data_IF_485305225199
#
_entry.id   IF_485305225199
#
_cell.length_a   1.000
_cell.length_b   1.000
_cell.length_c   1.000
_cell.angle_alpha   90.00
_cell.angle_beta   90.00
_cell.angle_gamma   90.00
#
_symmetry.space_group_name_H-M   'P 1'
#
loop_
_entity.id
_entity.type
_entity.pdbx_description
1 polymer ?
#
# COMPACT_ATOMS: atom_id res chain seq x y z
N UNK A 1 26.31 -20.00 -5.77
CA UNK A 1 26.01 -18.95 -5.85
C UNK A 1 24.63 -18.61 -5.59
N UNK A 2 24.25 -18.29 -4.33
CA UNK A 2 22.78 -17.91 -4.45
C UNK A 2 22.57 -16.36 -5.08
N UNK A 3 21.87 -16.06 -6.11
CA UNK A 3 21.71 -14.92 -6.50
C UNK A 3 20.75 -14.13 -5.71
N UNK A 4 21.38 -13.20 -5.44
CA UNK A 4 20.92 -12.15 -4.23
C UNK A 4 19.22 -11.66 -4.60
N UNK A 5 18.59 -12.67 -3.81
CA UNK A 5 17.14 -12.13 -3.67
C UNK A 5 16.95 -10.64 -3.55
N UNK A 6 16.33 -9.65 -4.51
CA UNK A 6 16.30 -8.59 -4.74
C UNK A 6 15.47 -7.93 -3.82
N UNK A 7 15.74 -6.65 -3.05
CA UNK A 7 14.95 -6.09 -1.81
C UNK A 7 13.33 -6.20 -2.16
N UNK A 8 13.07 -6.34 -3.43
CA UNK A 8 11.30 -6.24 -3.49
C UNK A 8 10.99 -7.78 -3.49
N UNK A 9 11.50 -8.79 -3.01
CA UNK A 9 10.42 -9.65 -3.08
C UNK A 9 10.04 -10.22 -1.30
N UNK A 10 9.09 -10.86 -1.55
CA UNK A 10 8.52 -11.64 -0.51
C UNK A 10 8.95 -12.86 -0.06
N UNK A 11 9.39 -12.95 1.31
CA UNK A 11 9.93 -14.63 1.29
C UNK A 11 8.89 -14.80 2.73
N UNK A 12 8.58 -16.10 2.21
CA UNK A 12 8.31 -17.33 3.56
C UNK A 12 9.18 -18.19 3.86
N UNK A 13 8.75 -19.32 4.80
CA UNK A 13 9.72 -20.06 5.07
C UNK A 13 8.64 -21.19 6.18
N UNK A 14 8.95 -22.43 5.73
CA UNK A 14 7.54 -23.60 6.28
C UNK A 14 8.98 -24.78 6.31
N UNK A 15 8.31 -25.77 7.51
CA UNK A 15 9.48 -26.52 8.29
C UNK A 15 10.18 -26.27 8.84
N UNK A 16 10.19 -25.34 9.74
CA UNK A 16 10.86 -25.00 10.65
C UNK A 16 12.27 -24.01 9.82
N UNK A 17 12.36 -23.80 8.45
CA UNK A 17 13.31 -23.18 8.02
C UNK A 17 14.04 -24.11 6.74
N UNK A 18 13.63 -25.20 6.43
CA UNK A 18 13.95 -26.31 5.78
C UNK A 18 13.23 -25.91 4.34
N UNK A 19 12.18 -25.15 4.56
CA UNK A 19 11.99 -24.25 2.69
C UNK A 19 11.65 -23.07 3.22
N UNK A 20 12.46 -22.48 2.28
CA UNK A 20 11.89 -20.99 1.93
C UNK A 20 11.52 -20.36 0.29
N UNK A 21 10.78 -19.97 0.57
CA UNK A 21 9.86 -19.80 -1.30
C UNK A 21 10.31 -17.96 -1.11
N UNK A 22 10.69 -17.38 -2.04
CA UNK A 22 11.02 -16.14 -2.57
C UNK A 22 9.74 -16.00 -3.62
N UNK A 23 8.91 -14.68 -3.54
CA UNK A 23 8.20 -14.16 -4.60
C UNK A 23 8.35 -12.94 -5.01
N UNK A 24 8.42 -12.55 -6.41
CA UNK A 24 8.10 -11.42 -6.69
C UNK A 24 6.98 -10.53 -6.25
N UNK A 25 6.88 -9.66 -6.24
CA UNK A 25 5.96 -8.52 -6.54
C UNK A 25 4.23 -8.90 -7.17
N UNK A 26 4.58 -9.33 -8.29
CA UNK A 26 3.85 -9.91 -8.91
C UNK A 26 3.19 -11.56 -8.86
N UNK A 27 3.37 -11.74 -7.83
CA UNK A 27 3.05 -13.14 -7.15
C UNK A 27 3.39 -14.15 -7.97
N UNK A 28 4.66 -14.33 -8.90
CA UNK A 28 5.14 -15.47 -9.26
C UNK A 28 6.15 -15.60 -8.46
N UNK A 29 6.85 -17.32 -8.48
CA UNK A 29 8.21 -17.52 -7.37
C UNK A 29 8.95 -17.06 -8.29
N UNK A 30 10.02 -16.47 -7.64
CA UNK A 30 11.31 -16.20 -7.95
C UNK A 30 12.06 -17.64 -7.73
N UNK A 31 12.64 -17.99 -6.40
CA UNK A 31 13.06 -18.90 -5.94
C UNK A 31 12.60 -19.57 -4.57
N UNK A 32 12.93 -20.99 -4.68
CA UNK A 32 12.82 -21.59 -4.08
C UNK A 32 14.34 -22.12 -3.14
N UNK A 33 14.52 -22.17 -2.07
CA UNK A 33 15.56 -22.56 -1.32
C UNK A 33 14.82 -23.42 -0.17
N UNK A 34 15.97 -24.74 -0.25
CA UNK A 34 15.65 -26.11 0.32
C UNK A 34 17.29 -26.33 1.00
N UNK A 35 17.39 -26.57 2.35
CA UNK A 35 18.28 -26.44 3.36
C UNK A 35 18.30 -28.49 3.06
N UNK A 36 19.72 -28.50 3.36
CA UNK A 36 20.40 -29.80 3.02
C UNK A 36 19.74 -30.80 3.89
N UNK A 37 19.08 -30.74 5.00
CA UNK A 37 18.04 -32.07 5.44
C UNK A 37 17.07 -32.20 5.08
N UNK A 38 16.31 -31.30 4.57
CA UNK A 38 15.27 -31.58 3.64
C UNK A 38 14.86 -33.18 3.14
N UNK A 39 16.48 -33.28 3.20
CA UNK A 39 16.84 -35.14 2.42
C UNK A 39 15.90 -36.16 3.44
N UNK A 40 15.97 -35.68 4.32
CA UNK A 40 15.57 -36.71 5.86
C UNK A 40 13.62 -36.44 5.82
N UNK A 41 13.16 -35.78 4.93
CA UNK A 41 11.92 -35.20 5.12
C UNK A 41 11.07 -36.60 4.21
N UNK A 42 10.19 -37.07 4.65
CA UNK A 42 9.18 -37.62 3.78
C UNK A 42 8.77 -36.94 2.72
N UNK A 43 9.23 -37.26 1.15
CA UNK A 43 8.60 -36.30 0.10
C UNK A 43 6.86 -35.67 -0.09
N UNK A 44 6.07 -36.61 0.96
CA UNK A 44 4.77 -35.53 1.01
C UNK A 44 4.77 -34.45 2.05
N UNK A 45 5.42 -34.74 3.32
CA UNK A 45 5.85 -33.82 4.33
C UNK A 45 6.52 -32.46 3.58
N UNK A 46 7.52 -32.63 2.12
CA UNK A 46 8.12 -32.07 1.75
C UNK A 46 7.15 -31.06 0.76
N UNK A 47 6.40 -31.52 0.14
CA UNK A 47 5.49 -31.16 -1.25
C UNK A 47 4.71 -30.06 -0.09
N UNK A 48 3.80 -30.74 1.44
CA UNK A 48 3.18 -29.85 2.19
C UNK A 48 4.21 -28.30 2.63
N UNK A 49 5.63 -28.76 2.89
CA UNK A 49 6.29 -27.63 3.54
C UNK A 49 6.36 -26.31 1.99
N UNK A 50 6.50 -26.80 1.41
CA UNK A 50 6.56 -26.17 -0.13
C UNK A 50 5.12 -25.42 -0.41
N UNK A 51 4.00 -26.05 -0.18
CA UNK A 51 2.64 -24.93 -0.42
C UNK A 51 2.51 -24.64 0.57
N UNK A 52 2.71 -24.80 1.31
CA UNK A 52 2.70 -23.56 3.18
C UNK A 52 3.81 -22.63 2.73
N UNK A 53 4.80 -22.93 2.48
CA UNK A 53 5.28 -21.92 2.22
C UNK A 53 4.86 -20.82 1.31
N UNK A 54 4.76 -21.19 0.33
CA UNK A 54 4.27 -20.27 -1.43
C UNK A 54 3.29 -19.63 -0.83
N UNK A 55 2.11 -20.01 0.04
CA UNK A 55 0.63 -20.07 0.59
C UNK A 55 0.96 -18.77 1.68
N UNK A 56 1.61 -18.77 2.80
CA UNK A 56 1.99 -17.84 3.22
C UNK A 56 2.83 -16.93 2.73
N UNK A 57 3.99 -16.34 1.95
CA UNK A 57 4.15 -15.60 0.77
C UNK A 57 3.08 -14.63 0.14
N UNK A 58 2.01 -15.37 -0.72
CA UNK A 58 1.12 -15.29 -1.00
C UNK A 58 0.06 -14.34 -0.37
N UNK A 59 0.03 -15.23 0.65
CA UNK A 59 -1.18 -14.09 2.22
C UNK A 59 -0.51 -12.96 2.51
N UNK A 60 0.89 -12.96 2.59
CA UNK A 60 2.07 -11.77 2.96
C UNK A 60 1.98 -11.07 2.04
N UNK A 61 1.98 -11.39 0.74
CA UNK A 61 1.87 -10.48 -0.39
C UNK A 61 0.61 -9.59 -0.61
N UNK A 62 -0.57 -10.46 -0.48
CA UNK A 62 -1.88 -9.92 -0.49
C UNK A 62 -2.08 -9.05 0.64
N UNK A 63 -1.68 -9.13 2.03
CA UNK A 63 -1.31 -8.21 3.36
C UNK A 63 -0.64 -6.79 2.83
N UNK A 64 0.07 -6.69 2.32
CA UNK A 64 1.11 -5.68 1.89
C UNK A 64 0.43 -4.88 0.97
N UNK A 65 -0.66 -5.66 0.14
CA UNK A 65 -0.90 -4.93 -1.14
C UNK A 65 -2.67 -3.91 -0.70
N UNK A 66 -2.96 -5.08 0.51
CA UNK A 66 -4.02 -4.08 1.04
C UNK A 66 -3.62 -3.43 2.23
N UNK A 67 -2.31 -3.04 2.79
CA UNK A 67 -1.91 -1.83 3.58
C UNK A 67 -1.64 -0.60 2.80
N UNK A 68 -0.67 -0.62 1.73
CA UNK A 68 -0.40 -0.08 0.37
C UNK A 68 -1.86 0.73 -0.02
N UNK A 69 -2.75 0.18 -0.40
CA UNK A 69 -3.56 0.37 -1.32
C UNK A 69 -4.65 1.84 0.12
N UNK A 70 -4.74 0.92 1.37
CA UNK A 70 -5.55 2.07 2.70
C UNK A 70 -4.53 2.99 2.92
N UNK A 71 -3.34 3.03 2.50
CA UNK A 71 -2.66 4.43 2.76
C UNK A 71 -2.81 5.29 1.80
N UNK A 72 -2.69 4.73 0.63
CA UNK A 72 -3.05 5.61 -0.72
C UNK A 72 -4.05 6.13 -0.63
N UNK A 73 -5.32 5.43 0.03
CA UNK A 73 -6.67 5.94 0.27
C UNK A 73 -6.89 6.77 1.56
N UNK A 74 -6.19 7.06 2.06
CA UNK A 74 -5.68 8.32 3.24
C UNK A 74 -5.26 9.36 2.97
N UNK A 75 -4.27 9.15 2.20
CA UNK A 75 -3.46 10.28 1.68
C UNK A 75 -4.33 10.72 0.28
N UNK A 76 -4.90 10.36 -0.41
CA UNK A 76 -6.25 10.81 -1.25
C UNK A 76 -7.25 11.30 -0.57
N UNK A 77 -7.81 10.88 0.45
CA UNK A 77 -8.75 11.92 1.48
C UNK A 77 -8.36 12.82 1.87
N UNK A 78 -7.01 13.00 2.16
CA UNK A 78 -6.43 14.18 3.09
C UNK A 78 -6.20 15.30 2.21
N UNK A 79 -5.75 14.93 0.71
CA UNK A 79 -5.56 15.87 0.09
C UNK A 79 -6.99 16.16 -0.83
N UNK A 80 -7.86 16.01 -1.03
CA UNK A 80 -9.03 15.99 -1.31
C UNK A 80 -10.17 17.06 -0.08
N UNK A 81 -9.47 16.74 1.08
CA UNK A 81 -10.00 17.55 1.89
C UNK A 81 -9.75 18.91 2.25
N UNK A 82 -8.32 19.03 2.18
CA UNK A 82 -7.38 20.03 2.10
C UNK A 82 -7.61 21.26 0.86
N UNK A 83 -7.90 20.48 -0.10
CA UNK A 83 -8.87 21.35 -1.47
C UNK A 83 -10.08 21.66 -1.31
N UNK A 84 -10.85 21.27 -0.60
CA UNK A 84 -12.13 21.52 -0.31
C UNK A 84 -12.29 22.68 1.07
N UNK A 85 -10.97 22.83 2.07
CA UNK A 85 -11.33 23.97 2.65
C UNK A 85 -10.08 25.02 2.09
N UNK A 86 -9.43 24.66 1.05
CA UNK A 86 -8.87 26.24 0.07
C UNK A 86 -10.24 26.70 -0.52
N UNK A 87 -10.83 25.83 -0.88
CA UNK A 87 -12.40 26.03 -2.09
C UNK A 87 -12.60 27.32 -1.52
N UNK A 88 -13.03 26.67 -0.29
CA UNK A 88 -14.13 27.05 0.96
C UNK A 88 -13.90 28.69 1.62
N UNK A 89 -12.26 28.83 1.74
CA UNK A 89 -11.79 29.50 2.33
C UNK A 89 -11.70 30.78 1.15
N UNK A 90 -11.74 30.51 -0.20
CA UNK A 90 -11.54 31.22 -1.62
C UNK A 90 -12.79 31.74 -1.69
N UNK A 91 -13.76 30.85 -1.73
CA UNK A 91 -15.29 31.41 -1.67
C UNK A 91 -15.71 32.01 -0.48
N UNK A 92 -15.56 32.57 0.75
CA UNK A 92 -15.54 33.51 1.21
C UNK A 92 -14.59 34.58 1.64
N UNK A 93 -13.58 34.60 1.39
CA UNK A 93 -13.02 35.83 0.49
C UNK A 93 -13.49 36.68 -0.25
N UNK A 94 -14.34 36.17 -1.35
CA UNK A 94 -14.82 36.25 -2.97
C UNK A 94 -16.33 37.12 -2.24
N UNK A 95 -17.13 36.51 -1.61
CA UNK A 95 -18.13 36.97 -0.97
C UNK A 95 -18.05 38.20 0.06
N UNK A 96 -16.79 38.21 1.25
CA UNK A 96 -16.34 39.08 2.01
C UNK A 96 -16.43 40.47 0.24
N UNK A 97 -15.77 40.56 -0.54
CA UNK A 97 -15.01 41.25 -1.68
C UNK A 97 -16.28 42.10 -1.76
N UNK A 98 -17.09 41.29 -2.09
CA UNK A 98 -18.74 41.54 -2.71
C UNK A 98 -19.47 42.18 -1.65
N UNK A 99 -19.57 42.02 -0.66
CA UNK A 99 -20.64 42.78 -0.02
C UNK A 99 -19.60 43.96 0.57
N UNK A 100 -18.41 44.13 0.49
CA UNK A 100 -17.91 45.26 1.10
C UNK A 100 -18.46 46.05 -0.40
N UNK A 101 -18.16 45.91 -1.64
CA UNK A 101 -18.42 46.67 -2.69
C UNK A 101 -19.59 47.19 -3.03
N UNK A 102 -20.85 45.97 -2.64
CA UNK A 102 -22.12 46.64 -3.01
C UNK A 102 -22.55 47.40 -1.60
N UNK A 103 -22.06 47.65 -0.32
CA UNK A 103 -21.81 48.39 0.63
C UNK A 103 -21.79 49.59 0.14
N UNK A 104 -20.77 49.85 -0.43
CA UNK A 104 -19.65 51.60 -0.82
C UNK A 104 -20.64 51.89 -1.84
N UNK A 105 -21.49 51.09 -2.84
CA UNK A 105 -21.97 51.63 -3.99
C UNK A 105 -23.46 52.17 -3.01
N UNK A 106 -24.15 51.80 -2.02
CA UNK A 106 -25.16 52.24 -1.89
C UNK A 106 -24.84 52.98 -0.96
N UNK A 107 -23.60 53.28 -0.16
CA UNK A 107 -23.73 54.19 0.83
C UNK A 107 -23.32 56.14 -0.32
N UNK A 108 -22.58 55.71 -1.72
CA UNK A 108 -22.30 56.71 -2.59
C UNK A 108 -23.89 57.23 -3.27
N UNK A 109 -24.95 56.33 -3.13
CA UNK A 109 -26.49 56.86 -3.81
C UNK A 109 -27.25 57.34 -2.79
N UNK A 110 -26.68 57.67 -1.94
CA UNK A 110 -27.80 58.18 -0.46
C UNK A 110 -27.06 59.16 -0.08
N UNK A 111 -25.94 59.68 -0.17
CA UNK A 111 -25.31 61.04 -0.21
C UNK A 111 -25.35 61.64 -1.80
#
# INVERSE_FOLDING_TARGET
MAEAVSDSSITATAADGLVRVALRTDGRVQAITLAPQVKRLPVTELADAIVEAVSTAQQELLRRVAEARREASRDAAERLSAEFDHINAEYLRRTAVYDAFGTEILKRMEG
#
